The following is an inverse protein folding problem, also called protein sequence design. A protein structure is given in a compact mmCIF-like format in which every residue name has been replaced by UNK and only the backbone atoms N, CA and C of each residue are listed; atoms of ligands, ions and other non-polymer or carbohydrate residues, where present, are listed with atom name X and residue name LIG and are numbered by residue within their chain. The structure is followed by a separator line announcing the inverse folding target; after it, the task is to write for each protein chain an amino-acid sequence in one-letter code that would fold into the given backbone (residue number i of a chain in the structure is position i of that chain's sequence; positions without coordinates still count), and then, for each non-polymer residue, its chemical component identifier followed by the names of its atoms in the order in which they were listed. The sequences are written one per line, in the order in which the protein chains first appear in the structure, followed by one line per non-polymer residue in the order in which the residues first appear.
data_IF_630009308884
#
_entry.id   IF_630009308884
#
_cell.length_a   1.000
_cell.length_b   1.000
_cell.length_c   1.000
_cell.angle_alpha   90.00
_cell.angle_beta   90.00
_cell.angle_gamma   90.00
#
_symmetry.space_group_name_H-M   'P 1'
#
loop_
_entity.id
_entity.type
_entity.pdbx_description
1 polymer ?
#
# COMPACT_ATOMS: atom_id res chain seq x y z
N UNK A 1 -6.22 -6.08 15.70
CA UNK A 1 -6.00 -5.50 17.01
C UNK A 1 -5.50 -6.37 18.28
N UNK A 2 -5.83 -7.70 18.01
CA UNK A 2 -5.39 -8.34 19.61
C UNK A 2 -3.99 -8.33 19.64
N UNK A 3 -3.39 -8.47 18.28
CA UNK A 3 -1.74 -8.47 18.08
C UNK A 3 -1.30 -6.80 18.30
N UNK A 4 -1.76 -6.19 18.53
CA UNK A 4 -0.84 -5.05 18.85
C UNK A 4 -0.08 -3.69 17.19
N UNK A 5 -0.79 -4.62 16.16
CA UNK A 5 0.41 -4.62 15.31
C UNK A 5 -0.11 -2.50 14.77
N UNK A 6 0.84 -1.86 14.33
CA UNK A 6 0.04 -1.00 14.02
C UNK A 6 -0.23 -0.61 12.27
N UNK A 7 -1.33 0.30 11.99
CA UNK A 7 -1.97 0.18 10.94
C UNK A 7 -2.42 1.58 10.59
N UNK A 8 -2.45 1.83 9.47
CA UNK A 8 -3.24 3.31 8.87
C UNK A 8 -3.80 2.98 8.09
N UNK A 9 -4.73 3.93 7.64
CA UNK A 9 -5.76 4.15 6.92
C UNK A 9 -5.21 4.27 5.26
N UNK A 10 -6.14 3.34 4.55
CA UNK A 10 -5.96 3.54 2.97
C UNK A 10 -6.99 4.65 2.36
N UNK A 11 -6.75 4.53 0.88
CA UNK A 11 -8.24 5.31 0.40
C UNK A 11 -9.56 4.78 0.47
N UNK A 12 -9.47 3.54 0.32
CA UNK A 12 -10.14 2.64 0.40
C UNK A 12 -10.93 2.34 2.01
N UNK A 13 -10.61 2.52 2.45
CA UNK A 13 -10.87 2.15 4.25
C UNK A 13 -11.88 3.48 4.67
N UNK A 14 -11.06 4.61 4.14
CA UNK A 14 -11.80 6.00 3.90
C UNK A 14 -12.57 5.92 3.30
N UNK A 15 -12.60 5.44 1.94
CA UNK A 15 -14.33 5.69 1.42
C UNK A 15 -15.50 4.48 1.59
N UNK A 16 -14.93 3.49 2.70
CA UNK A 16 -15.85 2.54 2.68
C UNK A 16 -16.18 3.19 4.39
N UNK A 17 -15.28 3.50 4.45
CA UNK A 17 -15.44 3.76 6.40
C UNK A 17 -16.83 5.15 6.60
N UNK A 18 -16.45 5.63 5.85
CA UNK A 18 -16.97 6.85 5.41
C UNK A 18 -18.32 7.06 4.61
N UNK A 19 -18.62 5.85 4.03
CA UNK A 19 -19.61 5.54 2.88
C UNK A 19 -19.43 6.25 1.64
N UNK A 20 -18.41 7.51 1.41
CA UNK A 20 -18.88 8.67 0.64
C UNK A 20 -18.80 8.18 -1.01
N UNK A 21 -19.22 7.35 -1.35
CA UNK A 21 -19.73 6.68 -2.80
C UNK A 21 -18.35 6.27 -3.47
N UNK A 22 -17.10 6.29 -3.17
CA UNK A 22 -16.31 6.11 -3.78
C UNK A 22 -14.74 6.06 -3.06
N UNK A 23 -13.81 5.84 -3.54
CA UNK A 23 -12.15 5.58 -3.01
C UNK A 23 -11.33 6.81 -3.45
N UNK A 24 -11.67 7.55 -4.14
CA UNK A 24 -10.98 9.09 -4.83
C UNK A 24 -9.77 8.01 -5.45
N UNK A 25 -10.19 6.83 -6.42
CA UNK A 25 -9.05 6.08 -7.10
C UNK A 25 -9.45 6.99 -8.70
N UNK A 26 -7.99 6.58 -9.45
CA UNK A 26 -8.03 7.14 -10.92
C UNK A 26 -8.53 5.56 -11.55
N UNK A 27 -9.20 5.75 -12.37
CA UNK A 27 -9.72 5.10 -13.43
C UNK A 27 -9.44 5.59 -15.15
N UNK A 28 -8.96 4.22 -15.99
CA UNK A 28 -9.06 5.28 -17.20
C UNK A 28 -9.43 5.31 -17.94
N UNK A 29 -10.73 4.22 -17.53
CA UNK A 29 -11.66 4.62 -18.49
C UNK A 29 -13.26 3.97 -17.80
N UNK A 30 -14.78 4.09 -18.40
CA UNK A 30 -15.78 3.86 -18.08
C UNK A 30 -15.73 2.51 -17.13
N UNK A 31 -15.77 1.82 -17.97
CA UNK A 31 -15.62 -0.14 -17.62
C UNK A 31 -14.90 -0.13 -16.48
N UNK A 32 -13.15 0.70 -16.25
CA UNK A 32 -12.49 0.14 -15.30
C UNK A 32 -13.12 1.18 -14.05
N UNK A 33 -13.90 2.39 -14.13
CA UNK A 33 -15.15 2.80 -13.10
C UNK A 33 -16.14 1.71 -12.59
N UNK A 34 -17.00 1.36 -13.61
CA UNK A 34 -17.86 0.53 -13.29
C UNK A 34 -17.67 -0.60 -12.15
N UNK A 35 -16.41 -0.93 -12.53
CA UNK A 35 -15.74 -2.69 -12.17
C UNK A 35 -15.20 -2.00 -10.92
N UNK A 36 -14.44 -0.34 -10.32
CA UNK A 36 -14.37 -0.01 -8.92
C UNK A 36 -15.20 0.00 -8.40
N UNK A 37 -16.66 0.76 -8.73
CA UNK A 37 -17.59 0.89 -8.04
C UNK A 37 -18.54 -0.11 -7.51
N UNK A 38 -18.40 -1.14 -8.74
CA UNK A 38 -19.20 -2.61 -7.99
C UNK A 38 -18.33 -3.42 -6.98
N UNK A 39 -16.91 -3.01 -6.74
CA UNK A 39 -16.48 -3.29 -5.75
C UNK A 39 -16.12 -2.67 -4.37
N UNK A 40 -16.39 -1.19 -4.36
CA UNK A 40 -16.50 -0.66 -3.51
C UNK A 40 -18.24 -0.84 -2.73
N UNK A 41 -19.02 -0.67 -3.84
CA UNK A 41 -20.23 -1.06 -3.63
C UNK A 41 -20.84 -2.47 -2.58
N UNK A 42 -19.91 -3.71 -3.08
CA UNK A 42 -20.29 -4.90 -2.17
C UNK A 42 -19.47 -4.60 -1.34
N UNK A 43 -18.33 -3.80 -0.97
CA UNK A 43 -17.03 -3.65 0.82
C UNK A 43 -18.32 -2.82 1.07
N UNK A 44 -18.57 -1.98 0.53
CA UNK A 44 -19.58 -1.18 1.94
C UNK A 44 -20.64 -1.88 2.37
N UNK A 45 -21.06 -3.03 1.86
CA UNK A 45 -22.50 -3.49 2.34
C UNK A 45 -22.05 -4.88 2.94
N UNK A 46 -20.58 -5.26 2.61
CA UNK A 46 -20.36 -6.89 3.81
C UNK A 46 -19.05 -6.05 4.69
N UNK A 47 -18.93 -4.73 5.12
CA UNK A 47 -18.06 -4.08 5.94
C UNK A 47 -18.50 -3.75 6.98
N UNK A 48 -19.03 -4.56 8.49
CA UNK A 48 -19.90 -4.63 9.72
C UNK A 48 -19.63 -3.23 9.88
N UNK A 49 -20.67 -2.35 10.99
CA UNK A 49 -20.22 -1.27 11.41
C UNK A 49 -19.06 -1.03 12.44
N UNK A 50 -19.23 -2.05 13.52
CA UNK A 50 -17.71 -2.13 14.12
C UNK A 50 -16.61 -1.86 13.39
N UNK A 51 -16.25 -2.84 12.31
CA UNK A 51 -15.20 -3.06 11.43
C UNK A 51 -15.55 -1.24 10.73
N UNK A 52 -16.09 -0.69 10.34
CA UNK A 52 -16.05 0.89 10.23
C UNK A 52 -15.59 1.66 11.04
N UNK A 53 -16.12 1.63 12.20
CA UNK A 53 -15.79 2.34 13.63
C UNK A 53 -14.18 2.10 13.60
N UNK A 54 -13.49 0.71 13.52
CA UNK A 54 -12.41 0.65 13.63
C UNK A 54 -11.26 1.30 12.25
N UNK A 55 -12.37 1.34 11.08
CA UNK A 55 -11.63 2.04 10.12
C UNK A 55 -11.31 3.32 10.82
N UNK A 56 -12.27 4.62 10.79
CA UNK A 56 -11.79 5.31 11.40
C UNK A 56 -11.09 5.89 12.27
N UNK A 57 -10.96 5.20 13.25
CA UNK A 57 -9.60 4.77 14.18
C UNK A 57 -8.34 5.30 13.60
N UNK A 58 -8.24 4.37 12.52
CA UNK A 58 -6.82 4.15 11.90
C UNK A 58 -6.52 5.87 11.76
N UNK A 59 -4.98 6.12 11.82
CA UNK A 59 -3.77 7.00 11.39
C UNK A 59 -3.90 7.01 10.01
N UNK A 60 -3.96 8.20 9.75
CA UNK A 60 -3.01 8.71 8.08
C UNK A 60 -2.03 8.50 7.69
N UNK A 61 -1.11 8.48 8.75
CA UNK A 61 0.32 8.16 8.72
C UNK A 61 0.77 7.86 10.11
N UNK A 62 1.99 7.03 10.29
CA UNK A 62 2.96 6.25 11.53
C UNK A 62 4.34 7.01 11.02
N UNK A 63 4.88 7.19 12.38
CA UNK A 63 5.90 7.62 12.30
C UNK A 63 6.48 6.53 13.67
N UNK A 64 7.94 5.73 12.62
CA UNK A 64 8.74 5.22 13.47
C UNK A 64 9.79 4.78 13.26
N UNK A 65 10.44 4.70 14.83
CA UNK A 65 11.67 4.73 15.15
C UNK A 65 12.34 3.27 15.03
N UNK A 66 13.37 2.71 13.44
CA UNK A 66 14.08 1.26 13.45
C UNK A 66 15.56 1.22 13.74
N UNK A 67 16.01 0.98 15.14
CA UNK A 67 17.04 1.13 15.53
C UNK A 67 17.32 3.07 15.58
N UNK A 68 18.59 3.36 14.84
CA UNK A 68 18.91 4.58 14.59
C UNK A 68 18.41 5.17 13.50
N UNK A 69 17.11 4.26 12.80
CA UNK A 69 16.48 5.00 11.30
C UNK A 69 14.84 5.72 11.90
N UNK A 70 14.47 6.52 11.13
CA UNK A 70 13.49 7.58 11.44
C UNK A 70 12.69 6.83 9.52
N UNK A 71 11.16 5.96 10.34
CA UNK A 71 10.19 5.35 9.30
C UNK A 71 9.27 6.32 9.34
N UNK A 72 8.55 6.98 8.44
CA UNK A 72 7.41 7.35 7.63
C UNK A 72 6.63 6.50 7.13
N UNK A 73 5.47 6.21 7.26
CA UNK A 73 4.66 4.95 6.45
C UNK A 73 3.16 6.06 6.37
N UNK A 74 2.74 5.60 4.62
CA UNK A 74 1.70 6.53 4.68
C UNK A 74 1.11 5.69 3.57
N UNK A 75 -0.15 5.85 3.24
CA UNK A 75 -0.76 4.76 1.94
C UNK A 75 -0.23 5.11 0.42
N UNK A 76 -0.42 6.32 0.16
CA UNK A 76 0.21 6.86 -1.22
C UNK A 76 0.98 7.96 -0.71
N UNK A 77 1.23 9.13 -0.50
CA UNK A 77 2.36 10.12 -0.44
C UNK A 77 1.52 10.79 0.78
N UNK A 78 3.10 11.25 1.66
CA UNK A 78 2.63 12.56 2.75
C UNK A 78 1.76 13.92 2.35
N UNK A 79 1.57 13.61 1.11
CA UNK A 79 0.90 15.08 0.81
C UNK A 79 -0.99 14.61 0.65
N UNK A 80 -0.99 13.83 -0.19
CA UNK A 80 -2.65 13.09 -0.32
C UNK A 80 -2.39 11.35 0.18
N UNK A 81 -3.85 11.19 0.51
CA UNK A 81 -3.63 8.99 0.52
C UNK A 81 -3.63 8.90 -0.59
N UNK A 82 -4.66 9.28 -1.52
CA UNK A 82 -4.91 8.80 -2.84
C UNK A 82 -4.18 9.63 -4.12
N UNK A 83 -2.69 9.74 -3.98
CA UNK A 83 -1.76 9.94 -4.91
C UNK A 83 -1.09 9.19 -4.72
N UNK A 84 -0.97 8.60 -6.61
CA UNK A 84 -0.16 7.98 -7.48
C UNK A 84 1.65 7.80 -7.17
N UNK A 85 2.51 7.73 -6.83
CA UNK A 85 3.57 7.46 -6.71
C UNK A 85 4.11 6.36 -7.82
N UNK A 86 4.08 6.18 -9.05
CA UNK A 86 4.26 5.42 -9.68
C UNK A 86 5.81 5.43 -10.19
N UNK A 87 6.78 4.53 -10.32
CA UNK A 87 7.75 4.03 -10.69
C UNK A 87 8.87 4.81 -12.03
N UNK A 88 8.08 5.27 -12.38
CA UNK A 88 8.47 6.12 -13.60
C UNK A 88 8.66 7.56 -13.83
N UNK A 89 7.42 7.84 -12.79
CA UNK A 89 6.99 9.25 -12.24
C UNK A 89 8.15 9.76 -12.34
N UNK A 90 8.54 11.44 -12.97
CA UNK A 90 9.11 12.25 -12.82
C UNK A 90 10.13 12.19 -11.43
N UNK A 91 11.46 12.37 -11.92
CA UNK A 91 12.47 12.27 -10.44
C UNK A 91 12.20 13.74 -9.67
N UNK A 92 12.21 14.71 -10.34
CA UNK A 92 11.88 15.89 -10.11
C UNK A 92 10.19 16.03 -8.86
N UNK A 93 9.68 15.17 -9.18
CA UNK A 93 8.59 14.85 -7.64
C UNK A 93 9.08 14.09 -6.63
N UNK A 94 9.99 13.13 -6.84
CA UNK A 94 10.34 12.52 -5.47
C UNK A 94 11.79 13.45 -4.94
N UNK A 95 12.40 14.31 -5.94
CA UNK A 95 13.42 14.76 -5.19
C UNK A 95 12.78 15.85 -4.28
N UNK A 96 11.52 16.68 -4.54
CA UNK A 96 10.98 17.51 -3.97
C UNK A 96 10.32 17.12 -2.57
N UNK A 97 9.60 15.89 -3.16
CA UNK A 97 9.35 14.63 -1.46
C UNK A 97 10.82 14.68 -0.64
N UNK A 98 11.42 14.75 -1.31
CA UNK A 98 12.54 14.33 -0.30
C UNK A 98 13.14 15.09 -0.02
N UNK A 99 13.09 16.50 -0.15
CA UNK A 99 13.46 17.89 0.43
C UNK A 99 12.81 17.92 1.49
N UNK A 100 11.31 17.67 1.45
CA UNK A 100 10.40 18.02 2.66
C UNK A 100 10.56 17.01 3.47
N UNK A 101 10.73 15.42 3.20
CA UNK A 101 10.42 14.66 4.37
C UNK A 101 11.35 15.20 5.20
N UNK A 102 10.98 14.50 6.73
CA UNK A 102 12.06 14.79 7.86
C UNK A 102 12.69 12.94 7.93
N UNK A 103 11.87 12.34 7.75
CA UNK A 103 12.41 10.63 8.22
C UNK A 103 13.26 10.56 6.92
N UNK A 104 14.14 9.52 7.65
CA UNK A 104 15.05 8.73 6.49
C UNK A 104 14.34 7.86 5.48
N UNK A 105 13.22 7.18 5.74
CA UNK A 105 12.90 6.16 5.09
C UNK A 105 11.28 6.84 4.83
N UNK A 106 10.72 6.91 3.86
CA UNK A 106 9.14 7.06 3.27
C UNK A 106 8.72 5.40 2.63
N UNK A 107 8.27 4.95 3.61
CA UNK A 107 7.42 3.89 3.33
C UNK A 107 5.65 3.71 2.78
N UNK A 108 5.40 3.60 1.42
CA UNK A 108 4.09 3.68 0.58
C UNK A 108 3.63 2.48 0.33
N UNK A 109 2.43 2.32 -0.14
CA UNK A 109 2.24 1.11 -1.39
C UNK A 109 1.20 1.94 -2.39
N UNK A 110 -0.21 2.09 -2.33
CA UNK A 110 -1.19 2.59 -3.00
C UNK A 110 -1.23 1.83 -4.91
N UNK A 111 -0.23 1.69 -5.24
CA UNK A 111 0.29 1.59 -6.71
C UNK A 111 0.14 0.33 -7.10
N UNK A 112 0.71 -0.48 -5.76
CA UNK A 112 0.53 -2.18 -5.71
C UNK A 112 1.75 -2.67 -6.31
N UNK A 113 3.05 -1.82 -6.58
CA UNK A 113 4.21 -2.25 -7.45
C UNK A 113 5.27 -2.05 -6.38
N UNK A 114 6.09 -3.17 -6.29
CA UNK A 114 6.79 -2.75 -4.91
C UNK A 114 8.41 -2.57 -5.61
N UNK A 115 9.00 -1.66 -5.21
CA UNK A 115 9.89 -1.13 -5.57
C UNK A 115 11.18 -0.35 -4.66
N UNK A 116 12.52 0.13 -4.51
CA UNK A 116 12.68 1.37 -3.59
C UNK A 116 14.11 1.46 -4.45
N UNK A 117 13.65 2.52 -4.04
CA UNK A 117 14.51 3.97 -4.86
C UNK A 117 15.30 4.60 -3.71
N UNK A 118 16.47 5.59 -3.51
CA UNK A 118 16.84 6.48 -2.63
C UNK A 118 16.75 7.97 -4.07
N UNK A 119 16.40 8.90 -3.23
CA UNK A 119 15.57 10.31 -3.94
C UNK A 119 16.78 11.40 -2.79
N UNK A 120 17.73 12.01 -3.21
CA UNK A 120 18.26 13.06 -1.85
C UNK A 120 18.66 11.77 -0.74
N UNK A 121 18.02 12.32 0.76
CA UNK A 121 18.73 11.65 1.84
C UNK A 121 17.63 10.62 1.97
N UNK A 122 16.64 10.55 1.33
CA UNK A 122 15.40 9.95 1.70
C UNK A 122 15.17 8.35 0.80
N UNK A 123 15.34 7.35 1.60
CA UNK A 123 14.83 6.13 0.59
C UNK A 123 13.41 6.02 0.61
N UNK A 124 12.78 6.11 -0.61
CA UNK A 124 11.60 5.74 -0.76
C UNK A 124 11.15 4.22 -1.08
N UNK A 125 10.59 3.32 -0.62
CA UNK A 125 10.20 2.04 -0.80
C UNK A 125 8.29 1.67 -0.41
N UNK A 126 8.11 1.31 -1.94
CA UNK A 126 6.84 0.90 -1.85
C UNK A 126 6.85 -0.28 -1.68
N UNK A 127 6.06 -0.80 -0.92
CA UNK A 127 5.52 -2.66 0.00
C UNK A 127 5.16 -3.06 -0.96
N UNK A 128 4.48 -2.69 -2.08
CA UNK A 128 4.32 -3.21 -2.85
C UNK A 128 2.86 -4.17 -2.69
N UNK A 129 1.53 -5.15 -2.73
CA UNK A 129 0.57 -5.52 -2.34
C UNK A 129 0.53 -6.89 -1.77
N UNK A 130 -0.29 -7.53 -0.94
CA UNK A 130 -0.01 -8.78 -0.42
C UNK A 130 -1.57 -9.52 -1.33
N UNK A 131 -3.02 -7.95 -1.52
CA UNK A 131 -4.09 -8.85 -1.82
C UNK A 131 -4.30 -8.43 -3.53
N UNK A 132 -3.44 -7.78 -4.11
CA UNK A 132 -3.60 -7.32 -5.31
C UNK A 132 -2.24 -6.94 -5.98
N UNK A 133 -1.12 -7.79 -6.31
CA UNK A 133 0.15 -7.19 -6.70
C UNK A 133 -0.84 -6.35 -8.35
N UNK A 134 0.15 -5.44 -8.90
CA UNK A 134 0.08 -5.16 -10.24
C UNK A 134 1.46 -4.68 -11.28
N UNK A 135 2.10 -5.83 -10.79
CA UNK A 135 3.54 -6.28 -11.21
C UNK A 135 3.65 -7.63 -12.32
N UNK A 136 2.74 -8.25 -12.67
CA UNK A 136 2.42 -9.02 -13.18
C UNK A 136 2.94 -10.49 -12.75
N UNK A 137 3.06 -10.59 -11.52
CA UNK A 137 3.51 -11.99 -10.15
C UNK A 137 2.13 -11.67 -8.98
N UNK A 138 1.40 -12.83 -9.64
CA UNK A 138 0.03 -12.84 -8.68
C UNK A 138 0.72 -13.29 -7.22
N UNK A 139 1.74 -14.17 -7.20
CA UNK A 139 2.41 -14.54 -5.04
C UNK A 139 1.82 -12.71 -4.59
N UNK A 140 1.74 -12.82 -3.30
CA UNK A 140 1.46 -11.53 -2.47
C UNK A 140 3.39 -10.71 -2.45
N UNK A 141 3.58 -9.60 -2.14
CA UNK A 141 3.94 -9.01 -2.12
C UNK A 141 4.47 -8.14 -0.89
N UNK A 142 5.45 -7.91 -0.38
CA UNK A 142 5.29 -7.03 0.93
C UNK A 142 7.22 -7.09 1.26
N UNK A 143 7.21 -5.98 1.81
CA UNK A 143 8.49 -5.75 2.42
C UNK A 143 9.23 -6.23 3.55
N UNK A 144 10.58 -6.32 3.80
CA UNK A 144 11.07 -6.30 5.05
C UNK A 144 11.93 -5.27 5.06
N UNK A 145 12.10 -4.39 6.00
CA UNK A 145 13.09 -3.37 6.18
C UNK A 145 13.45 -3.92 7.23
N UNK A 146 15.50 -4.29 7.40
CA UNK A 146 15.89 -4.48 8.11
C UNK A 146 17.30 -3.19 8.95
N UNK A 147 17.27 -2.65 10.24
CA UNK A 147 18.03 -2.49 10.58
C UNK A 147 19.43 -3.22 11.16
N UNK A 148 20.32 -2.82 10.54
CA UNK A 148 21.85 -3.49 11.42
C UNK A 148 22.63 -2.62 11.84
N UNK A 149 22.77 -2.32 13.15
CA UNK A 149 23.42 -1.91 14.21
C UNK A 149 24.76 -1.44 13.89
N UNK A 150 25.62 -0.33 13.41
CA UNK A 150 26.23 -0.03 12.83
C UNK A 150 28.13 -0.43 14.21
N UNK A 151 28.50 -1.42 14.16
CA UNK A 151 30.06 -1.06 14.90
C UNK A 151 30.37 -0.53 15.30
N UNK A 152 30.35 0.21 16.69
CA UNK A 152 30.78 1.38 17.56
C UNK A 152 32.37 1.80 17.08
N UNK A 153 32.28 3.29 16.64
CA UNK A 153 33.26 3.80 16.34
C UNK A 153 33.94 3.51 14.09
N UNK A 154 32.96 2.48 13.42
CA UNK A 154 33.65 1.92 12.62
C UNK A 154 32.30 1.99 11.12
N UNK A 155 31.21 2.18 11.53
CA UNK A 155 30.37 2.13 10.41
C UNK A 155 29.08 2.51 11.37
N UNK A 156 28.33 3.53 10.15
CA UNK A 156 26.98 3.86 10.56
C UNK A 156 25.95 2.69 10.82
N UNK A 157 24.94 2.80 11.49
CA UNK A 157 23.45 2.26 11.02
C UNK A 157 23.51 1.62 9.86
N UNK A 158 22.70 0.77 8.85
CA UNK A 158 22.40 0.11 7.65
C UNK A 158 20.96 -0.04 7.44
N UNK A 159 20.40 0.21 6.98
CA UNK A 159 18.57 -0.11 6.47
C UNK A 159 19.26 -0.71 5.31
N UNK A 160 18.38 -1.88 5.22
CA UNK A 160 18.23 -2.89 3.78
C UNK A 160 17.43 -3.09 3.50
N UNK A 161 16.29 -2.99 2.25
CA UNK A 161 15.17 -3.41 1.93
C UNK A 161 15.11 -5.06 1.32
N UNK A 162 13.82 -5.84 1.53
CA UNK A 162 13.73 -6.93 1.31
C UNK A 162 12.49 -7.54 0.65
N UNK A 163 12.33 -7.25 -0.64
CA UNK A 163 11.12 -7.43 -1.50
C UNK A 163 10.60 -8.81 -0.86
N UNK A 164 10.03 -9.31 -0.32
CA UNK A 164 9.28 -10.83 -0.51
C UNK A 164 8.34 -11.22 -1.23
N UNK A 165 8.22 -12.19 -1.34
CA UNK A 165 7.00 -13.03 -2.69
C UNK A 165 6.35 -13.88 -1.84
N UNK A 166 5.09 -14.66 -1.30
CA UNK A 166 4.85 -15.39 -1.16
C UNK A 166 3.76 -16.03 -1.87
N UNK A 167 3.90 -17.30 -2.39
CA UNK A 167 2.82 -18.08 -2.54
C UNK A 167 1.74 -18.28 -2.03
N UNK A 168 0.10 -18.22 -2.71
CA UNK A 168 -0.82 -18.68 -2.07
C UNK A 168 -1.85 -19.69 -2.80
N UNK A 169 -2.74 -19.68 -2.26
CA UNK A 169 -3.95 -20.51 -3.43
C UNK A 169 -4.25 -19.40 -4.21
N UNK A 170 -4.11 -18.64 -4.99
CA UNK A 170 -4.68 -17.78 -5.94
C UNK A 170 -6.09 -18.10 -6.81
N UNK A 171 -6.15 -19.48 -7.12
CA UNK A 171 -7.14 -20.24 -7.49
C UNK A 171 -8.39 -20.20 -6.33
N UNK A 172 -8.32 -20.26 -5.09
CA UNK A 172 -9.52 -19.78 -4.30
C UNK A 172 -9.80 -18.67 -4.05
N UNK A 173 -9.16 -17.65 -4.03
CA UNK A 173 -9.43 -16.18 -3.88
C UNK A 173 -10.23 -15.87 -4.92
N UNK A 174 -9.90 -16.64 -6.12
CA UNK A 174 -10.63 -16.20 -7.70
C UNK A 174 -11.84 -16.66 -7.63
N UNK A 175 -12.01 -18.18 -6.80
CA UNK A 175 -13.64 -18.67 -6.81
C UNK A 175 -14.14 -17.82 -6.03
N UNK A 176 -13.46 -17.42 -4.73
CA UNK A 176 -14.19 -16.46 -3.93
C UNK A 176 -14.93 -15.33 -4.26
N UNK A 177 -14.01 -14.57 -5.54
CA UNK A 177 -14.47 -13.30 -6.08
C UNK A 177 -15.96 -13.72 -6.81
N UNK A 178 -15.80 -14.78 -7.99
CA UNK A 178 -16.69 -15.27 -8.62
C UNK A 178 -18.07 -15.47 -7.86
N UNK A 179 -17.97 -16.00 -7.20
CA UNK A 179 -18.93 -16.48 -5.88
C UNK A 179 -19.68 -15.56 -5.07
N UNK A 180 -18.67 -14.31 -4.76
CA UNK A 180 -18.97 -12.98 -4.54
C UNK A 180 -20.19 -12.41 -5.41
N UNK A 181 -20.65 -12.38 -6.08
CA UNK A 181 -20.79 -11.90 -7.62
C UNK A 181 -20.17 -10.47 -8.45
N UNK A 182 -19.21 -10.15 -7.87
CA UNK A 182 -18.36 -9.31 -8.33
C UNK A 182 -17.82 -9.82 -10.31
N UNK A 183 -16.97 -8.52 -10.42
CA UNK A 183 -17.02 -8.54 -11.70
C UNK A 183 -15.89 -9.89 -12.28
N UNK A 184 -16.08 -10.56 -13.40
CA UNK A 184 -15.26 -11.41 -13.10
C UNK A 184 -13.25 -10.89 -13.49
N UNK A 185 -13.69 -9.68 -13.88
CA UNK A 185 -12.05 -9.01 -14.03
C UNK A 185 -11.58 -8.62 -13.20
N UNK A 186 -11.69 -8.93 -11.85
CA UNK A 186 -11.15 -8.39 -10.67
C UNK A 186 -10.92 -9.81 -10.23
N UNK A 187 -11.39 -10.75 -10.57
CA UNK A 187 -11.24 -12.27 -10.42
C UNK A 187 -9.59 -12.79 -11.39
N UNK A 188 -9.40 -11.95 -12.44
CA UNK A 188 -8.62 -12.22 -13.70
C UNK A 188 -7.32 -11.40 -13.50
N UNK A 189 -7.81 -10.21 -12.83
CA UNK A 189 -6.75 -8.94 -11.92
C UNK A 189 -6.05 -9.58 -10.96
N UNK A 190 -6.49 -10.55 -10.44
CA UNK A 190 -5.63 -11.37 -9.35
C UNK A 190 -4.97 -12.52 -10.07
N UNK A 191 -5.66 -13.14 -10.81
CA UNK A 191 -4.66 -14.49 -11.15
C UNK A 191 -4.01 -14.08 -11.85
N UNK A 192 -3.75 -12.72 -12.48
CA UNK A 192 -2.73 -12.47 -13.79
C UNK A 192 -1.47 -11.19 -12.70
N UNK A 193 -1.85 -10.97 -11.57
CA UNK A 193 -1.39 -10.03 -10.61
C UNK A 193 -1.34 -8.43 -11.60
N UNK A 194 -2.44 -7.90 -11.79
CA UNK A 194 -3.11 -6.67 -12.66
C UNK A 194 -3.70 -6.26 -12.00
#
# INVERSE_FOLDING_TARGET
RARGIPSLLGNYDQGVAWETGDCGCYYADDEAKRIGEASYAYTVTEVTTENKAYLRSLPLELHLTLAAHTVHLVHGSPRRINEYLLRDRDRRTYERLAAAESAEVLAFGHTHQAWSQRYGRVLFVNVGSVGRPKDGDPRAAYVVLRATPGATGSHPSEITVEIRRVAYEVEATVQAILRAGLPPQLAEAVREGR
#
